data_IF_472473482939
#
_entry.id   IF_472473482939
#
_cell.length_a   1.000
_cell.length_b   1.000
_cell.length_c   1.000
_cell.angle_alpha   90.00
_cell.angle_beta   90.00
_cell.angle_gamma   90.00
#
_symmetry.space_group_name_H-M   'P 1'
#
loop_
_entity.id
_entity.type
_entity.pdbx_description
1 polymer ?
#
# COMPACT_ATOMS: atom_id res chain seq x y z
N UNK A 1 -25.91 49.38 -27.64
CA UNK A 1 -26.61 49.97 -26.36
C UNK A 1 -27.11 48.31 -25.56
N UNK A 2 -28.36 47.49 -26.53
CA UNK A 2 -29.19 46.69 -25.96
C UNK A 2 -27.81 45.18 -25.97
N UNK A 3 -27.23 44.99 -27.23
CA UNK A 3 -26.26 43.66 -27.09
C UNK A 3 -24.81 43.84 -25.89
N UNK A 4 -24.48 45.42 -26.04
CA UNK A 4 -23.36 45.32 -24.52
C UNK A 4 -23.39 45.16 -23.25
N UNK A 5 -24.78 44.95 -22.70
CA UNK A 5 -25.68 44.54 -21.66
C UNK A 5 -25.73 42.63 -21.59
N UNK A 6 -26.35 42.44 -23.01
CA UNK A 6 -26.30 41.12 -22.85
C UNK A 6 -24.99 40.38 -22.88
N UNK A 7 -23.94 41.08 -23.39
CA UNK A 7 -22.25 40.51 -23.24
C UNK A 7 -21.87 40.71 -22.24
N UNK A 8 -22.23 41.76 -21.42
CA UNK A 8 -21.83 41.82 -20.23
C UNK A 8 -22.32 41.11 -19.42
N UNK A 9 -23.62 40.85 -19.11
CA UNK A 9 -24.24 39.65 -18.06
C UNK A 9 -23.67 38.39 -18.46
N UNK A 10 -23.22 37.48 -19.64
CA UNK A 10 -22.82 36.59 -20.37
C UNK A 10 -21.55 36.18 -19.69
N UNK A 11 -20.82 37.48 -19.89
CA UNK A 11 -19.57 37.39 -19.22
C UNK A 11 -19.44 37.27 -17.40
N UNK A 12 -20.33 38.03 -16.78
CA UNK A 12 -20.91 37.56 -15.59
C UNK A 12 -21.08 36.04 -15.20
N UNK A 13 -21.87 35.66 -16.40
CA UNK A 13 -22.60 34.48 -15.73
C UNK A 13 -21.38 33.51 -16.28
N UNK A 14 -20.64 33.79 -17.43
CA UNK A 14 -19.54 32.59 -17.62
C UNK A 14 -18.12 32.96 -16.72
N UNK A 15 -18.02 33.95 -16.49
CA UNK A 15 -17.00 34.15 -14.97
C UNK A 15 -17.82 33.83 -13.57
N UNK A 16 -18.86 33.69 -13.54
CA UNK A 16 -19.23 32.72 -11.89
C UNK A 16 -19.35 31.56 -12.26
N UNK A 17 -19.80 30.70 -13.64
CA UNK A 17 -19.73 29.17 -13.88
C UNK A 17 -18.26 28.89 -13.52
N UNK A 18 -17.25 29.54 -14.11
CA UNK A 18 -15.92 29.22 -13.97
C UNK A 18 -15.81 29.31 -12.97
N UNK A 19 -15.82 29.88 -11.80
CA UNK A 19 -15.27 30.15 -10.42
C UNK A 19 -16.08 28.54 -9.38
N UNK A 20 -17.83 28.72 -10.11
CA UNK A 20 -17.92 27.43 -9.55
C UNK A 20 -17.97 25.95 -10.27
N UNK A 21 -16.99 26.13 -11.39
CA UNK A 21 -16.61 24.73 -12.08
C UNK A 21 -15.03 24.79 -11.02
N UNK A 22 -14.17 25.59 -10.63
CA UNK A 22 -13.07 25.70 -10.38
C UNK A 22 -13.79 25.16 -8.67
N UNK A 23 -14.54 25.70 -7.71
CA UNK A 23 -14.53 24.78 -6.52
C UNK A 23 -15.30 23.48 -6.63
N UNK A 24 -15.88 23.07 -7.64
CA UNK A 24 -16.28 21.62 -7.98
C UNK A 24 -14.69 20.64 -8.36
N UNK A 25 -14.34 20.86 -9.06
CA UNK A 25 -13.00 20.67 -9.71
C UNK A 25 -12.02 20.12 -8.52
N UNK A 26 -12.22 21.34 -6.88
CA UNK A 26 -11.29 21.36 -5.99
C UNK A 26 -11.52 20.10 -5.20
N UNK A 27 -12.68 20.02 -5.03
CA UNK A 27 -13.74 19.41 -3.97
C UNK A 27 -13.54 17.87 -4.45
N UNK A 28 -13.65 17.47 -6.17
CA UNK A 28 -13.54 16.20 -6.60
C UNK A 28 -12.49 15.77 -6.61
N UNK A 29 -11.03 16.41 -6.98
CA UNK A 29 -9.75 16.22 -6.36
C UNK A 29 -10.01 15.97 -5.09
N UNK A 30 -10.14 16.41 -4.47
CA UNK A 30 -9.60 15.90 -2.77
C UNK A 30 -10.03 14.87 -2.62
N UNK A 31 -11.64 14.47 -3.12
CA UNK A 31 -12.25 13.09 -2.74
C UNK A 31 -11.73 12.04 -3.68
N UNK A 32 -11.31 12.21 -4.94
CA UNK A 32 -10.82 11.01 -5.53
C UNK A 32 -9.31 11.14 -5.37
N UNK A 33 -8.41 12.01 -4.32
CA UNK A 33 -7.05 11.74 -3.72
C UNK A 33 -7.39 10.97 -2.44
N UNK A 34 -8.72 11.07 -1.71
CA UNK A 34 -8.91 9.84 -0.76
C UNK A 34 -9.33 8.49 -0.89
N UNK A 35 -10.11 8.46 -2.31
CA UNK A 35 -10.65 7.15 -2.57
C UNK A 35 -8.95 6.75 -2.67
N UNK A 36 -8.07 6.71 -3.94
CA UNK A 36 -6.90 6.42 -4.19
C UNK A 36 -6.33 6.02 -3.35
N UNK A 37 -5.94 6.61 -2.40
CA UNK A 37 -5.49 6.04 -0.98
C UNK A 37 -6.04 5.24 -0.07
N UNK A 38 -7.30 5.15 -0.18
CA UNK A 38 -7.80 3.92 0.18
C UNK A 38 -7.73 2.31 -0.63
N UNK A 39 -7.57 2.91 -2.12
CA UNK A 39 -7.67 1.75 -2.93
C UNK A 39 -6.37 1.23 -2.52
N UNK A 40 -5.15 2.24 -2.71
CA UNK A 40 -3.81 1.67 -2.03
C UNK A 40 -3.74 0.70 -1.26
N UNK A 41 -3.94 1.53 0.43
CA UNK A 41 -4.28 0.40 1.29
C UNK A 41 -5.01 -0.92 1.42
N UNK A 42 -6.18 -0.49 0.42
CA UNK A 42 -6.52 -2.03 0.16
C UNK A 42 -5.88 -3.46 -0.73
N UNK A 43 -5.44 -2.17 -1.21
CA UNK A 43 -4.67 -3.12 -2.72
C UNK A 43 -3.32 -3.95 -1.74
N UNK A 44 -2.70 -2.99 -1.07
CA UNK A 44 -1.73 -3.69 -0.06
C UNK A 44 -1.69 -4.48 0.99
N UNK A 45 -2.94 -4.29 1.63
CA UNK A 45 -3.27 -5.52 2.51
C UNK A 45 -3.92 -7.05 1.83
N UNK A 46 -4.31 -6.87 1.10
CA UNK A 46 -4.60 -8.17 -0.33
C UNK A 46 -3.45 -9.03 -0.52
N UNK A 47 -2.72 -8.14 -1.11
CA UNK A 47 -0.64 -8.75 -1.10
C UNK A 47 -0.79 -9.13 -0.04
N UNK A 48 -0.82 -8.47 1.10
CA UNK A 48 -0.12 -8.97 2.75
C UNK A 48 -0.56 -10.45 2.36
N UNK A 49 -1.95 -10.48 2.32
CA UNK A 49 -2.79 -11.66 2.86
C UNK A 49 -2.67 -12.87 1.86
N UNK A 50 -2.35 -12.25 0.32
CA UNK A 50 -1.61 -13.55 -0.84
C UNK A 50 -0.77 -13.84 -0.61
N UNK A 51 0.44 -13.27 -0.03
CA UNK A 51 2.31 -13.68 0.78
C UNK A 51 1.74 -14.51 1.97
N UNK A 52 0.79 -14.16 2.69
CA UNK A 52 0.69 -15.00 4.04
C UNK A 52 -0.36 -16.23 3.69
N UNK A 53 -1.06 -16.71 2.72
CA UNK A 53 -2.18 -17.55 2.40
C UNK A 53 -1.95 -18.99 2.62
N UNK A 54 -0.37 -19.29 2.16
CA UNK A 54 -0.07 -20.17 1.96
C UNK A 54 0.32 -20.86 3.45
N UNK A 55 0.98 -20.08 4.18
CA UNK A 55 1.18 -19.92 5.50
C UNK A 55 0.75 -20.73 7.06
N UNK A 56 -0.80 -20.08 6.25
CA UNK A 56 -2.05 -21.17 6.89
C UNK A 56 -2.40 -21.77 6.20
N UNK A 57 -2.98 -22.39 5.65
CA UNK A 57 -3.22 -23.23 4.19
C UNK A 57 -2.65 -24.22 4.14
N UNK A 58 -0.74 -24.20 4.19
CA UNK A 58 -0.78 -25.01 3.27
C UNK A 58 0.38 -25.82 4.51
N UNK A 59 0.52 -27.15 4.86
CA UNK A 59 1.21 -27.32 5.85
C UNK A 59 2.30 -27.42 5.83
N UNK A 60 2.92 -28.14 4.20
CA UNK A 60 4.36 -27.95 3.98
C UNK A 60 4.88 -26.86 3.84
N UNK A 61 4.28 -25.52 4.05
CA UNK A 61 4.77 -24.11 3.71
C UNK A 61 5.22 -23.82 5.26
N UNK A 62 4.06 -24.27 6.05
CA UNK A 62 4.36 -23.81 7.54
C UNK A 62 5.58 -24.68 8.23
N UNK A 63 5.85 -25.71 7.59
CA UNK A 63 7.09 -26.54 8.18
C UNK A 63 8.31 -26.35 7.36
N UNK A 64 8.14 -25.94 6.42
CA UNK A 64 9.01 -24.95 5.62
C UNK A 64 9.80 -24.13 6.50
N UNK A 65 8.81 -23.00 6.76
CA UNK A 65 9.11 -21.91 7.18
C UNK A 65 9.60 -22.30 8.55
N UNK A 66 9.22 -22.76 9.36
CA UNK A 66 9.40 -23.19 11.07
C UNK A 66 11.30 -24.13 10.71
N UNK A 67 11.55 -24.95 9.83
CA UNK A 67 12.50 -25.47 9.33
C UNK A 67 13.54 -24.99 8.89
N UNK A 68 13.48 -23.44 8.38
CA UNK A 68 14.16 -22.83 7.71
C UNK A 68 14.84 -21.54 8.54
N UNK A 69 14.09 -21.30 9.69
CA UNK A 69 14.43 -20.55 10.32
C UNK A 69 14.87 -21.15 11.87
N UNK A 70 15.26 -22.52 11.72
CA UNK A 70 16.22 -22.77 12.72
C UNK A 70 17.79 -23.55 12.31
N UNK A 71 18.30 -22.68 12.71
CA UNK A 71 20.08 -22.61 12.12
C UNK A 71 20.32 -23.70 11.70
N UNK A 72 19.86 -25.45 12.92
CA UNK A 72 20.91 -26.40 12.23
C UNK A 72 19.93 -27.51 11.20
N UNK A 73 18.59 -26.71 10.63
CA UNK A 73 17.91 -27.86 9.79
C UNK A 73 19.15 -28.02 8.62
N UNK A 74 18.90 -28.98 8.43
CA UNK A 74 19.42 -29.29 6.77
C UNK A 74 18.02 -29.28 6.03
N UNK A 75 18.25 -28.15 4.94
CA UNK A 75 16.97 -28.02 4.25
C UNK A 75 17.81 -28.31 2.38
N UNK A 76 17.20 -29.06 2.11
CA UNK A 76 17.29 -29.85 0.70
C UNK A 76 17.39 -28.16 -0.37
N UNK A 77 18.24 -28.46 -1.59
CA UNK A 77 18.35 -27.27 -2.69
C UNK A 77 16.79 -26.28 -2.89
N UNK A 78 16.02 -27.67 -3.11
CA UNK A 78 14.68 -27.04 -3.40
C UNK A 78 13.98 -26.89 -2.03
N UNK A 79 13.93 -26.71 -0.82
CA UNK A 79 13.48 -26.13 -0.13
C UNK A 79 14.19 -24.47 0.60
N UNK A 80 15.65 -24.85 0.51
CA UNK A 80 16.15 -23.61 0.05
C UNK A 80 15.99 -22.58 -0.77
N UNK A 81 15.64 -23.16 -2.09
CA UNK A 81 15.06 -22.10 -3.50
C UNK A 81 13.34 -21.62 -3.02
N UNK A 82 13.09 -22.46 -2.58
CA UNK A 82 11.58 -22.28 -2.02
C UNK A 82 11.58 -20.81 -1.19
N UNK A 83 12.47 -21.23 0.03
CA UNK A 83 12.34 -20.37 1.46
C UNK A 83 12.77 -19.22 0.56
N UNK A 84 14.19 -18.81 -0.01
CA UNK A 84 14.29 -17.63 -0.72
C UNK A 84 13.58 -16.83 -1.25
N UNK A 85 13.19 -17.60 -2.01
CA UNK A 85 11.89 -16.89 -3.14
C UNK A 85 10.69 -16.14 -1.89
N UNK A 86 10.29 -17.02 -1.11
CA UNK A 86 9.39 -16.60 0.23
C UNK A 86 9.76 -15.48 0.65
N UNK A 87 11.21 -15.25 1.05
CA UNK A 87 11.93 -14.24 1.74
C UNK A 87 11.85 -13.07 0.93
N UNK A 88 12.34 -13.24 -0.62
CA UNK A 88 12.34 -11.97 -1.69
C UNK A 88 10.68 -11.55 -1.67
N UNK A 89 9.57 -12.57 -1.80
CA UNK A 89 8.49 -11.65 -1.80
C UNK A 89 7.72 -10.85 -0.68
N UNK A 90 8.67 -11.15 0.45
CA UNK A 90 8.29 -10.57 1.90
C UNK A 90 9.47 -9.19 1.28
N UNK A 91 10.27 -9.47 1.14
CA UNK A 91 11.08 -8.50 1.40
C UNK A 91 10.25 -7.05 0.23
N UNK A 92 10.40 -7.14 -0.95
CA UNK A 92 9.46 -7.16 -1.83
C UNK A 92 8.11 -6.42 -1.57
N UNK A 93 7.14 -6.74 -0.70
CA UNK A 93 6.13 -6.61 0.28
C UNK A 93 6.44 -5.28 1.08
N UNK A 94 7.63 -5.39 1.49
CA UNK A 94 8.09 -4.24 3.00
C UNK A 94 8.30 -2.97 1.87
N UNK A 95 8.98 -3.23 0.79
CA UNK A 95 9.81 -2.05 0.04
C UNK A 95 8.67 -1.51 -0.79
N UNK A 96 7.75 -1.81 -1.48
CA UNK A 96 6.29 -1.34 -1.56
C UNK A 96 5.91 -0.44 -0.49
N UNK A 97 5.64 -1.17 0.16
CA UNK A 97 4.30 -0.73 1.28
C UNK A 97 5.73 0.82 2.06
N UNK A 98 7.04 0.81 2.59
CA UNK A 98 7.46 2.06 2.40
C UNK A 98 7.54 3.47 1.09
N UNK A 99 7.80 2.67 0.02
CA UNK A 99 7.45 3.72 -1.28
C UNK A 99 6.32 4.06 -1.37
N UNK A 100 4.93 3.58 -0.66
CA UNK A 100 3.91 4.19 -0.85
C UNK A 100 3.44 5.41 0.22
N UNK A 101 4.03 4.45 1.54
CA UNK A 101 4.16 5.68 2.73
C UNK A 101 4.76 6.96 2.21
N UNK A 102 6.16 7.10 1.96
CA UNK A 102 7.47 8.15 1.03
C UNK A 102 6.31 9.09 0.30
N UNK A 103 5.39 8.49 -0.74
CA UNK A 103 4.77 9.33 -1.29
C UNK A 103 3.01 9.65 -0.95
N UNK A 104 2.84 9.27 0.66
CA UNK A 104 1.91 9.88 0.99
C UNK A 104 0.28 9.03 1.05
N UNK A 105 0.93 7.78 0.06
CA UNK A 105 -0.35 7.04 -0.56
C UNK A 105 -0.66 6.09 0.76
N UNK A 106 0.18 5.94 1.62
CA UNK A 106 0.17 5.30 3.33
C UNK A 106 0.19 6.10 4.13
N UNK A 107 -0.80 6.59 5.00
CA UNK A 107 -0.91 7.21 6.45
C UNK A 107 0.16 6.53 7.52
N UNK A 108 0.67 8.04 8.08
CA UNK A 108 2.05 7.07 8.64
C UNK A 108 1.23 6.52 10.16
N UNK A 109 -0.12 7.06 10.14
CA UNK A 109 -0.39 5.62 11.17
C UNK A 109 -0.91 4.06 10.92
N UNK A 110 -1.05 3.82 9.63
CA UNK A 110 -1.33 3.00 8.84
C UNK A 110 0.23 2.36 8.94
N UNK A 111 1.48 2.81 8.50
CA UNK A 111 2.80 2.83 8.29
C UNK A 111 3.13 1.95 9.80
N UNK A 112 2.99 2.55 10.58
CA UNK A 112 3.67 2.55 12.15
C UNK A 112 3.15 0.80 12.69
N UNK A 113 2.10 0.63 12.37
CA UNK A 113 1.52 -0.54 12.44
C UNK A 113 2.36 -1.89 11.75
N UNK A 114 2.47 -1.74 10.54
CA UNK A 114 3.79 -2.54 9.54
C UNK A 114 5.11 -2.09 10.12
N UNK A 115 5.58 -1.26 10.29
CA UNK A 115 6.48 -1.21 10.79
C UNK A 115 7.03 -1.30 11.96
N UNK A 116 6.37 -1.67 13.32
CA UNK A 116 5.99 -2.02 14.57
C UNK A 116 6.06 -3.91 14.31
N UNK A 117 5.35 -4.31 13.33
CA UNK A 117 5.20 -5.50 12.97
C UNK A 117 6.35 -6.45 12.22
N UNK A 118 7.06 -5.65 11.26
CA UNK A 118 8.50 -5.92 10.73
C UNK A 118 9.53 -5.64 11.50
N UNK A 119 9.61 -4.78 12.53
CA UNK A 119 10.61 -4.65 13.65
C UNK A 119 10.42 -5.70 15.25
N UNK A 120 9.32 -6.31 15.46
CA UNK A 120 8.81 -7.62 16.02
C UNK A 120 9.67 -8.93 14.95
N UNK A 121 9.17 -9.21 13.62
CA UNK A 121 10.05 -10.16 13.13
C UNK A 121 11.56 -9.69 13.02
N UNK A 122 12.23 -8.80 13.41
CA UNK A 122 13.71 -8.50 13.21
C UNK A 122 14.47 -8.64 14.26
N UNK A 123 13.44 -8.25 15.57
CA UNK A 123 13.88 -8.57 16.35
C UNK A 123 13.92 -9.65 17.11
N UNK A 124 12.50 -10.30 16.69
CA UNK A 124 12.67 -11.91 17.37
C UNK A 124 13.52 -12.88 16.82
N UNK A 125 14.09 -12.67 15.22
CA UNK A 125 14.92 -13.61 14.57
C UNK A 125 17.00 -12.70 15.27
N UNK A 126 16.94 -11.96 15.91
CA UNK A 126 17.87 -11.96 16.67
C UNK A 126 18.14 -12.19 17.94
N UNK A 127 16.92 -12.83 18.37
CA UNK A 127 16.67 -13.41 19.89
C UNK A 127 17.42 -15.15 19.88
N UNK A 128 17.35 -15.66 18.49
CA UNK A 128 17.51 -16.90 18.11
C UNK A 128 18.84 -17.47 17.68
N UNK A 129 19.50 -16.21 17.78
CA UNK A 129 20.96 -16.50 17.50
C UNK A 129 21.78 -16.49 18.48
#
# INVERSE_FOLDING_TARGET
>A
MNLDKIALLAEIIGSVAVVASLAYLAVQVRQNTRAARSATYQSVVSKSLEILAPMYSEDGIAELWLRATDSDADLSPVEQTRFHFLMLAMFRHFDNLHYQHMHGAIESEQWQGYAQLLDGYLSASRVAA
#
